data_IF_137387101525
#
_entry.id   IF_137387101525
#
_cell.length_a   1.000
_cell.length_b   1.000
_cell.length_c   1.000
_cell.angle_alpha   90.00
_cell.angle_beta   90.00
_cell.angle_gamma   90.00
#
_symmetry.space_group_name_H-M   'P 1'
#
loop_
_entity.id
_entity.type
_entity.pdbx_description
1 polymer ?
#
# COMPACT_ATOMS: atom_id res chain seq x y z
N UNK A 1 -7.17 7.95 10.18
CA UNK A 1 -7.12 7.17 9.12
C UNK A 1 -7.08 5.75 9.37
N UNK A 2 -6.39 5.16 9.95
CA UNK A 2 -7.27 3.82 10.46
C UNK A 2 -8.93 3.72 10.84
N UNK A 3 -9.41 4.57 11.55
CA UNK A 3 -10.50 4.75 11.93
C UNK A 3 -11.96 4.77 10.20
N UNK A 4 -10.81 5.34 9.30
CA UNK A 4 -11.76 5.50 7.83
C UNK A 4 -11.54 4.23 7.21
N UNK A 5 -10.29 4.01 7.32
CA UNK A 5 -10.02 2.00 6.89
C UNK A 5 -11.13 1.43 7.43
N UNK A 6 -11.76 1.46 8.13
CA UNK A 6 -12.46 0.34 9.53
C UNK A 6 -13.50 1.05 8.84
N UNK A 7 -14.26 2.31 8.90
CA UNK A 7 -15.44 2.42 8.26
C UNK A 7 -15.52 2.13 6.72
N UNK A 8 -15.11 1.79 5.70
CA UNK A 8 -15.48 1.42 4.47
C UNK A 8 -15.33 -0.15 4.28
N UNK A 9 -14.56 -0.39 5.36
CA UNK A 9 -14.47 -2.23 5.60
C UNK A 9 -15.67 -2.40 6.50
N UNK A 10 -16.45 -1.57 7.07
CA UNK A 10 -17.81 -1.81 7.58
C UNK A 10 -19.53 -1.40 6.91
N UNK A 11 -18.87 -1.06 5.68
CA UNK A 11 -19.74 -0.79 4.87
C UNK A 11 -21.11 -1.77 4.56
N UNK A 12 -22.12 -1.83 3.96
CA UNK A 12 -22.90 -2.98 3.58
C UNK A 12 -21.91 -3.49 2.05
N UNK A 13 -22.16 -4.56 2.00
CA UNK A 13 -21.75 -5.46 0.91
C UNK A 13 -22.26 -4.73 -0.22
N UNK A 14 -23.70 -4.20 -0.45
CA UNK A 14 -24.26 -3.61 -1.39
C UNK A 14 -23.42 -2.11 -2.20
N UNK A 15 -22.82 -1.75 -1.23
CA UNK A 15 -22.52 -0.46 -1.15
C UNK A 15 -21.12 -0.56 -1.87
N UNK A 16 -20.48 -1.60 -1.53
CA UNK A 16 -19.28 -1.95 -2.05
C UNK A 16 -18.78 -2.90 -3.13
N UNK A 17 -20.23 -3.25 -3.72
CA UNK A 17 -20.15 -4.43 -4.62
C UNK A 17 -19.70 -4.01 -6.32
N UNK A 18 -19.65 -2.50 -6.31
CA UNK A 18 -19.40 -1.90 -7.71
C UNK A 18 -17.76 -2.02 -7.76
N UNK A 19 -17.12 -1.89 -6.49
CA UNK A 19 -15.93 -2.12 -6.39
C UNK A 19 -15.48 -3.71 -6.83
N UNK A 20 -16.00 -4.44 -6.37
CA UNK A 20 -15.40 -5.65 -6.11
C UNK A 20 -14.89 -6.25 -7.61
N UNK A 21 -13.93 -6.36 -7.75
CA UNK A 21 -13.14 -7.79 -8.59
C UNK A 21 -11.97 -8.20 -8.62
N UNK A 22 -11.79 -9.46 -9.21
CA UNK A 22 -10.71 -9.83 -9.38
C UNK A 22 -9.52 -10.25 -10.57
N UNK A 23 -10.28 -9.26 -11.48
CA UNK A 23 -9.65 -8.64 -12.89
C UNK A 23 -8.91 -7.42 -12.37
N UNK A 24 -7.54 -8.33 -12.47
CA UNK A 24 -5.97 -7.33 -12.11
C UNK A 24 -5.92 -6.15 -13.19
N UNK A 25 -6.19 -5.94 -14.23
CA UNK A 25 -6.49 -5.08 -14.87
C UNK A 25 -7.16 -4.02 -14.40
N UNK A 26 -8.05 -3.77 -14.17
CA UNK A 26 -8.81 -2.82 -12.78
C UNK A 26 -7.56 -2.14 -11.93
N UNK A 27 -7.48 -0.79 -12.22
CA UNK A 27 -6.55 0.03 -11.27
C UNK A 27 -7.38 0.02 -9.96
N UNK A 28 -8.84 0.48 -9.27
CA UNK A 28 -9.73 0.57 -8.45
C UNK A 28 -10.27 -0.80 -8.42
N UNK A 29 -9.98 -1.50 -7.22
CA UNK A 29 -10.80 -3.12 -7.06
C UNK A 29 -10.52 -3.13 -5.54
N UNK A 30 -11.82 -3.86 -5.22
CA UNK A 30 -12.04 -4.64 -3.62
C UNK A 30 -11.85 -6.19 -4.42
N UNK A 31 -10.71 -6.40 -3.35
CA UNK A 31 -10.98 -8.46 -3.59
C UNK A 31 -10.61 -8.67 -1.84
N UNK A 32 -11.04 -10.43 -2.24
CA UNK A 32 -11.05 -10.80 -1.50
C UNK A 32 -10.39 -12.13 -1.69
N UNK A 33 -8.63 -12.52 -0.66
CA UNK A 33 -7.74 -13.71 -1.11
C UNK A 33 -6.69 -12.87 -2.10
N UNK A 34 -5.70 -12.71 -1.85
CA UNK A 34 -4.72 -12.63 -3.62
C UNK A 34 -4.10 -13.74 -3.34
N UNK A 35 -3.61 -13.97 -5.18
CA UNK A 35 -3.04 -15.22 -6.04
C UNK A 35 -1.73 -14.54 -6.04
N UNK A 36 -0.33 -14.82 -5.32
CA UNK A 36 0.97 -14.14 -5.95
C UNK A 36 1.47 -15.24 -7.33
N UNK A 37 1.67 -15.07 -8.28
CA UNK A 37 2.79 -15.73 -9.09
C UNK A 37 2.14 -17.39 -9.46
N UNK A 38 1.02 -17.22 -10.04
CA UNK A 38 0.30 -18.61 -10.60
C UNK A 38 0.01 -20.04 -9.60
N UNK A 39 0.27 -19.60 -8.17
CA UNK A 39 0.29 -20.39 -7.44
C UNK A 39 -1.45 -20.51 -6.79
N UNK A 40 -1.67 -22.09 -6.41
CA UNK A 40 -2.97 -22.34 -6.22
C UNK A 40 -3.29 -21.50 -4.33
N UNK A 41 -2.16 -20.83 -3.58
CA UNK A 41 -1.94 -20.36 -2.46
C UNK A 41 -2.81 -19.06 -2.23
N UNK A 42 -4.08 -19.00 -1.60
CA UNK A 42 -4.49 -17.78 -1.67
C UNK A 42 -4.20 -16.91 0.50
N UNK A 43 -3.41 -15.82 0.29
CA UNK A 43 -3.22 -15.26 1.07
C UNK A 43 -4.96 -14.61 2.32
N UNK A 44 -4.55 -14.35 3.43
CA UNK A 44 -5.76 -14.31 4.13
C UNK A 44 -6.02 -12.72 4.42
N UNK A 45 -6.40 -11.91 4.08
CA UNK A 45 -6.81 -10.70 3.64
C UNK A 45 -7.78 -10.52 2.62
N UNK A 46 -8.57 -8.91 3.31
CA UNK A 46 -9.50 -8.14 1.96
C UNK A 46 -8.74 -7.20 1.53
N UNK A 47 -8.76 -6.20 0.25
CA UNK A 47 -8.21 -5.31 0.08
C UNK A 47 -8.87 -4.95 -1.00
N UNK A 48 -9.01 -3.34 -0.29
CA UNK A 48 -9.20 -2.14 -1.32
C UNK A 48 -7.52 -1.45 -2.09
N UNK A 49 -8.05 -1.02 -3.22
CA UNK A 49 -6.26 -1.15 -4.01
C UNK A 49 -7.16 0.37 -5.17
N UNK A 50 -6.67 1.35 -4.69
CA UNK A 50 -7.03 2.77 -5.46
C UNK A 50 -6.04 3.28 -6.07
N UNK A 51 -6.40 3.80 -7.34
CA UNK A 51 -4.95 3.90 -7.96
C UNK A 51 -5.06 5.54 -8.35
N UNK A 52 -4.10 6.49 -8.29
CA UNK A 52 -4.64 7.94 -8.50
C UNK A 52 -3.17 8.19 -9.69
N UNK A 53 -3.29 8.87 -11.00
CA UNK A 53 -2.45 8.73 -12.02
C UNK A 53 -2.04 10.57 -11.37
N UNK A 54 -0.53 10.89 -11.45
CA UNK A 54 -0.36 11.80 -11.95
C UNK A 54 0.60 12.18 -12.78
N UNK A 55 1.05 13.47 -13.75
CA UNK A 55 0.05 14.52 -12.80
C UNK A 55 -1.52 14.95 -13.39
N UNK A 56 -2.30 14.01 -13.97
CA UNK A 56 -3.65 14.21 -14.96
C UNK A 56 -4.07 13.78 -13.45
N UNK A 57 -4.83 14.73 -12.77
CA UNK A 57 -6.21 14.40 -11.35
C UNK A 57 -6.88 14.00 -11.59
N UNK A 58 -7.81 13.84 -12.95
CA UNK A 58 -9.31 13.04 -13.40
C UNK A 58 -9.47 11.86 -12.95
N UNK A 59 -8.43 11.25 -12.23
CA UNK A 59 -8.85 9.60 -11.84
C UNK A 59 -9.21 9.44 -10.35
N UNK A 60 -9.66 10.70 -9.99
CA UNK A 60 -10.52 10.33 -8.50
C UNK A 60 -12.07 9.62 -8.65
N UNK A 61 -12.63 9.48 -10.07
CA UNK A 61 -13.96 9.61 -10.88
C UNK A 61 -14.54 7.97 -10.37
N UNK A 62 -13.83 7.19 -9.66
CA UNK A 62 -14.13 6.07 -9.50
C UNK A 62 -13.47 5.13 -8.11
N UNK A 63 -12.88 6.22 -7.12
CA UNK A 63 -12.86 5.85 -6.17
C UNK A 63 -13.91 6.14 -4.99
N UNK A 64 -14.15 5.16 -4.34
CA UNK A 64 -15.66 5.05 -3.11
C UNK A 64 -15.29 6.50 -2.82
N UNK A 65 -16.96 7.39 -2.27
CA UNK A 65 -17.27 8.26 -2.45
C UNK A 65 -17.35 8.25 -0.73
N UNK A 66 -17.27 7.37 0.12
CA UNK A 66 -17.35 7.25 1.66
C UNK A 66 -16.58 5.83 2.06
N UNK A 67 -15.69 6.49 3.03
CA UNK A 67 -15.96 7.71 2.93
C UNK A 67 -14.82 8.79 2.89
N UNK A 68 -15.36 10.00 2.86
CA UNK A 68 -14.71 10.86 1.66
C UNK A 68 -13.17 11.14 1.99
N UNK A 69 -12.53 11.01 3.40
CA UNK A 69 -11.47 11.10 4.07
C UNK A 69 -10.15 10.07 2.83
N UNK A 70 -11.06 8.54 2.74
CA UNK A 70 -9.78 8.20 2.07
C UNK A 70 -9.24 9.39 0.62
N UNK A 71 -10.05 10.38 0.45
CA UNK A 71 -9.60 10.73 -0.70
C UNK A 71 -8.39 11.52 -0.54
N UNK A 72 -7.85 11.97 0.82
CA UNK A 72 -6.79 12.79 1.45
C UNK A 72 -5.75 11.92 0.87
N UNK A 73 -4.63 12.46 0.19
CA UNK A 73 -3.46 11.73 0.19
C UNK A 73 -2.47 11.75 0.55
N UNK A 74 -1.52 11.07 0.85
CA UNK A 74 -0.50 11.46 1.77
C UNK A 74 0.94 11.73 0.67
N UNK A 75 0.99 11.56 -0.83
CA UNK A 75 2.03 12.33 -2.15
C UNK A 75 2.70 13.28 -1.35
N UNK A 76 1.92 14.26 -0.54
CA UNK A 76 2.76 15.42 -0.43
C UNK A 76 3.80 14.96 0.57
N UNK A 77 3.71 13.84 1.47
CA UNK A 77 4.77 13.76 2.63
C UNK A 77 5.88 13.00 1.48
N UNK A 78 4.74 11.92 0.77
CA UNK A 78 6.22 10.80 0.12
C UNK A 78 7.21 11.69 -0.53
N UNK A 79 6.99 13.06 -1.54
CA UNK A 79 7.71 13.47 -2.09
C UNK A 79 8.54 14.50 -0.90
N UNK A 80 8.29 14.53 0.20
CA UNK A 80 9.03 15.34 0.75
C UNK A 80 10.33 14.70 1.55
N UNK A 81 9.95 13.32 1.53
CA UNK A 81 10.97 12.69 2.04
C UNK A 81 11.69 11.57 0.51
N UNK A 82 11.25 12.17 -0.59
CA UNK A 82 11.64 11.73 -1.52
C UNK A 82 12.95 12.79 -1.93
N UNK A 83 12.45 14.04 -1.56
CA UNK A 83 13.47 15.27 -1.59
C UNK A 83 15.05 15.21 -0.36
N UNK A 84 14.63 14.42 0.64
CA UNK A 84 15.45 14.46 1.73
C UNK A 84 16.53 13.17 1.32
N UNK A 85 15.75 11.65 1.03
CA UNK A 85 16.65 11.08 -0.15
C UNK A 85 17.72 11.40 -0.99
N UNK A 86 17.16 12.47 -1.84
CA UNK A 86 18.30 13.01 -2.64
C UNK A 86 19.08 13.69 -2.44
N UNK A 87 19.27 14.18 -1.26
CA UNK A 87 20.01 15.18 -0.59
C UNK A 87 21.03 13.89 0.50
N UNK A 88 20.56 13.16 1.33
CA UNK A 88 21.25 12.11 1.82
C UNK A 88 21.86 11.15 1.11
N UNK A 89 21.85 10.98 -0.44
CA UNK A 89 22.86 10.23 -1.13
C UNK A 89 23.44 11.15 -2.32
N UNK A 90 23.34 12.47 -2.07
CA UNK A 90 24.29 13.48 -2.50
C UNK A 90 23.65 13.52 -4.31
N UNK A 91 22.72 13.06 -4.69
CA UNK A 91 21.78 13.54 -5.96
C UNK A 91 21.75 15.02 -6.09
N UNK A 92 21.19 15.52 -7.40
CA UNK A 92 20.97 16.81 -7.48
C UNK A 92 19.67 16.96 -6.81
N UNK A 93 19.21 18.67 -6.90
CA UNK A 93 17.96 18.43 -6.38
C UNK A 93 16.67 18.14 -6.61
N UNK A 94 15.59 17.65 -6.93
CA UNK A 94 14.61 16.95 -7.71
C UNK A 94 14.87 16.33 -8.51
N UNK A 95 15.91 15.66 -8.54
CA UNK A 95 16.38 13.52 -9.13
C UNK A 95 14.97 12.89 -9.77
N UNK A 96 14.09 13.01 -8.55
CA UNK A 96 12.92 12.39 -8.59
C UNK A 96 12.03 12.57 -9.04
N UNK A 97 11.94 13.83 -9.94
CA UNK A 97 10.59 14.78 -10.05
C UNK A 97 10.51 14.21 -11.82
N UNK A 98 9.22 14.28 -12.26
CA UNK A 98 9.07 14.30 -13.69
C UNK A 98 8.70 12.59 -13.77
N UNK A 99 8.95 12.07 -14.59
CA UNK A 99 8.75 10.53 -14.76
C UNK A 99 8.90 9.85 -13.89
N UNK A 100 9.84 9.68 -12.67
CA UNK A 100 10.27 8.78 -11.47
C UNK A 100 9.09 8.95 -10.54
N UNK A 101 8.63 10.14 -10.52
CA UNK A 101 7.20 10.06 -9.56
C UNK A 101 5.95 10.66 -10.44
N UNK A 102 5.75 10.50 -11.24
CA UNK A 102 4.54 10.90 -12.24
C UNK A 102 4.33 8.82 -13.01
N UNK A 103 2.93 8.85 -13.10
CA UNK A 103 2.09 7.79 -13.20
C UNK A 103 1.40 7.41 -12.08
N UNK A 104 0.97 6.68 -11.44
CA UNK A 104 -0.14 5.64 -10.84
C UNK A 104 0.62 5.62 -9.06
N UNK A 105 0.32 6.12 -8.14
CA UNK A 105 0.12 6.47 -6.95
C UNK A 105 -0.94 5.56 -6.21
N UNK A 106 -0.69 4.56 -5.74
CA UNK A 106 -1.53 3.07 -5.04
C UNK A 106 -1.78 3.48 -3.95
N UNK A 107 -2.96 3.76 -3.55
CA UNK A 107 -3.44 3.45 -1.62
C UNK A 107 -4.18 2.26 -2.01
N UNK A 108 -3.27 1.04 -0.86
CA UNK A 108 -4.04 0.20 -0.38
C UNK A 108 -4.68 0.12 0.64
N UNK A 109 -5.52 -0.52 0.95
CA UNK A 109 -6.17 -0.59 2.48
C UNK A 109 -7.05 -1.79 2.26
N UNK A 110 -5.92 -2.89 3.95
CA UNK A 110 -5.90 -4.37 3.34
C UNK A 110 -6.19 -4.50 4.99
N UNK A 111 -7.10 -4.97 4.89
CA UNK A 111 -7.76 -5.89 6.58
C UNK A 111 -7.89 -7.53 6.23
N UNK A 112 -6.79 -7.50 7.45
CA UNK A 112 -6.70 -9.08 8.17
C UNK A 112 -7.75 -9.71 8.91
N UNK A 113 -8.90 -10.15 8.33
CA UNK A 113 -10.19 -10.93 8.89
C UNK A 113 -9.27 -11.74 10.29
N UNK A 114 -9.60 -12.11 11.30
CA UNK A 114 -9.41 -13.06 12.53
C UNK A 114 -9.49 -14.38 11.91
N UNK A 115 -7.91 -15.34 11.43
CA UNK A 115 -7.66 -16.35 11.02
C UNK A 115 -7.88 -17.76 12.30
N UNK A 116 -8.67 -18.28 12.03
CA UNK A 116 -8.83 -20.04 13.05
C UNK A 116 -7.97 -20.62 13.16
N UNK A 117 -6.56 -20.62 11.99
CA UNK A 117 -5.47 -21.26 12.34
C UNK A 117 -4.06 -20.22 11.32
N UNK A 118 -3.63 -19.54 12.15
CA UNK A 118 -2.77 -18.25 11.19
C UNK A 118 -1.15 -19.48 11.06
N UNK A 119 -1.35 -20.52 11.64
CA UNK A 119 -0.25 -21.53 11.19
C UNK A 119 -0.23 -21.24 10.15
N UNK A 120 -1.39 -21.58 9.04
CA UNK A 120 -1.25 -22.69 7.90
C UNK A 120 -1.75 -21.14 6.48
N UNK A 121 -1.54 -20.06 6.79
CA UNK A 121 -1.52 -19.34 5.91
C UNK A 121 -0.99 -17.75 6.45
N UNK A 122 -0.67 -16.73 5.72
CA UNK A 122 -0.11 -15.32 5.60
C UNK A 122 -1.13 -14.57 5.38
N UNK A 123 -1.10 -13.45 5.77
CA UNK A 123 -1.95 -11.70 5.53
C UNK A 123 -1.56 -11.91 3.82
N UNK A 124 -0.16 -11.59 3.73
CA UNK A 124 0.77 -11.48 2.35
C UNK A 124 1.83 -12.03 2.36
N UNK A 125 2.29 -12.58 1.07
CA UNK A 125 3.31 -13.45 0.84
C UNK A 125 4.83 -12.56 1.10
N UNK A 126 6.08 -12.86 1.57
CA UNK A 126 6.91 -12.44 1.18
C UNK A 126 7.60 -11.52 -0.34
N UNK A 127 7.90 -10.64 -0.24
CA UNK A 127 7.57 -10.03 -1.45
C UNK A 127 8.98 -8.66 -0.56
N UNK A 128 8.90 -7.81 -2.12
CA UNK A 128 9.79 -6.76 -1.86
C UNK A 128 8.96 -5.65 -2.49
N UNK A 129 8.50 -4.12 -2.49
CA UNK A 129 8.02 -3.42 -2.94
C UNK A 129 8.57 -2.86 -4.12
N UNK A 130 8.30 -2.64 -5.50
CA UNK A 130 8.63 -2.27 -7.04
C UNK A 130 8.62 -0.88 -7.07
N UNK A 131 8.21 -0.14 -6.31
CA UNK A 131 7.71 1.59 -6.46
C UNK A 131 9.44 1.76 -5.68
N UNK A 132 9.49 3.25 -5.89
CA UNK A 132 10.23 4.48 -4.75
C UNK A 132 10.43 3.96 -3.60
N UNK A 133 8.76 4.44 -3.23
CA UNK A 133 8.78 4.74 -1.55
C UNK A 133 7.43 4.11 -1.29
N UNK A 134 7.38 3.44 -0.19
CA UNK A 134 5.97 2.79 0.55
C UNK A 134 5.96 3.59 2.09
N UNK A 135 4.59 4.59 2.05
CA UNK A 135 4.48 4.70 3.57
C UNK A 135 3.26 3.96 4.03
N UNK A 136 3.66 2.91 5.10
CA UNK A 136 2.94 1.72 5.62
C UNK A 136 2.06 2.51 7.55
N UNK A 137 0.88 3.04 7.33
CA UNK A 137 -0.23 3.19 8.45
C UNK A 137 -0.53 1.77 8.94
N UNK A 138 0.45 1.20 10.03
CA UNK A 138 0.01 0.21 10.58
C UNK A 138 -1.15 0.59 11.87
N UNK A 139 -2.08 -0.48 11.26
CA UNK A 139 -2.85 -0.69 12.97
C UNK A 139 -2.34 -1.16 14.21
N UNK A 140 -3.38 -1.25 15.17
CA UNK A 140 -2.47 -1.42 16.69
C UNK A 140 -2.93 -2.79 17.06
N UNK A 141 -2.89 -3.80 15.68
CA UNK A 141 -2.58 -5.44 15.50
C UNK A 141 -1.02 -5.30 15.04
N UNK A 142 0.02 -6.13 16.01
CA UNK A 142 1.36 -6.48 15.50
C UNK A 142 1.18 -7.10 14.28
N UNK A 143 1.80 -7.09 13.10
CA UNK A 143 1.81 -8.13 12.18
C UNK A 143 2.42 -8.15 10.56
N UNK A 144 3.30 -6.60 10.66
CA UNK A 144 3.99 -7.03 10.03
C UNK A 144 5.46 -7.23 10.15
N UNK A 145 6.51 -7.58 9.37
CA UNK A 145 7.47 -8.71 9.55
C UNK A 145 8.37 -7.97 8.48
N UNK A 146 10.00 -7.71 8.74
CA UNK A 146 10.70 -7.61 7.46
C UNK A 146 12.11 -8.38 8.03
N UNK A 147 12.59 -8.57 6.63
CA UNK A 147 13.60 -9.79 6.42
C UNK A 147 14.67 -9.38 6.33
N UNK A 148 15.94 -9.37 7.59
CA UNK A 148 17.24 -8.95 7.91
C UNK A 148 18.35 -9.69 7.69
N UNK A 149 19.18 -10.21 7.47
CA UNK A 149 20.17 -10.71 7.83
C UNK A 149 19.63 -11.98 7.61
N UNK A 150 19.24 -12.84 7.33
CA UNK A 150 19.02 -13.98 7.43
C UNK A 150 17.40 -14.72 8.58
N UNK A 151 16.66 -13.46 8.93
CA UNK A 151 16.50 -13.72 9.99
C UNK A 151 14.63 -12.63 10.05
N UNK A 152 13.51 -13.34 9.99
CA UNK A 152 12.23 -12.27 10.22
C UNK A 152 12.46 -11.48 11.68
N UNK A 153 11.99 -10.50 11.10
CA UNK A 153 11.93 -8.95 12.26
C UNK A 153 10.53 -8.86 12.27
N UNK A 154 9.62 -8.78 13.68
CA UNK A 154 8.32 -8.22 13.73
C UNK A 154 8.78 -6.46 13.86
N UNK A 155 7.89 -5.62 13.37
CA UNK A 155 7.47 -4.13 13.59
C UNK A 155 6.84 -4.36 13.83
N UNK A 156 7.11 -3.72 16.10
CA UNK A 156 6.46 -2.55 16.54
C UNK A 156 5.84 -1.64 16.16
N UNK A 157 4.13 -1.52 15.93
CA UNK A 157 3.33 -0.45 15.21
C UNK A 157 3.90 0.55 16.74
N UNK A 158 4.06 1.68 16.46
CA UNK A 158 4.10 2.79 17.05
C UNK A 158 3.02 4.05 16.40
N UNK A 159 2.33 4.31 17.61
CA UNK A 159 0.94 4.97 17.47
C UNK A 159 1.74 6.63 16.97
N UNK A 160 0.91 6.20 15.97
CA UNK A 160 0.88 8.13 15.17
C UNK A 160 2.33 8.19 14.10
N UNK A 161 2.22 7.08 14.18
CA UNK A 161 3.72 6.90 12.89
C UNK A 161 3.55 6.19 11.43
N UNK A 162 4.17 6.49 10.54
CA UNK A 162 4.42 5.95 9.27
C UNK A 162 5.72 4.67 9.77
N UNK A 163 5.44 3.76 9.21
CA UNK A 163 6.78 2.34 8.92
C UNK A 163 7.11 3.11 7.01
N UNK A 164 8.22 3.40 6.77
CA UNK A 164 8.96 4.02 5.32
C UNK A 164 9.65 2.64 5.19
N UNK A 165 9.47 2.38 3.78
CA UNK A 165 10.42 1.73 3.29
C UNK A 165 10.47 1.81 1.86
N UNK A 166 11.91 1.48 1.46
CA UNK A 166 12.02 2.06 0.41
C UNK A 166 11.92 0.51 -0.51
N UNK A 167 11.67 1.03 -2.09
CA UNK A 167 10.80 -0.05 -2.96
C UNK A 167 12.62 -0.36 -3.72
N UNK A 168 12.26 -1.44 -4.78
CA UNK A 168 13.23 -1.65 -5.37
C UNK A 168 14.34 -0.93 -6.55
N UNK A 169 13.20 0.38 -7.10
CA UNK A 169 13.33 1.48 -7.73
C UNK A 169 14.47 2.25 -7.15
N UNK A 170 14.37 2.56 -6.05
CA UNK A 170 15.84 3.18 -4.81
C UNK A 170 16.91 2.36 -5.05
N UNK A 171 16.45 1.13 -4.72
CA UNK A 171 17.93 0.38 -4.65
C UNK A 171 18.82 0.47 -5.97
N UNK A 172 17.98 -0.08 -7.13
CA UNK A 172 18.95 0.83 -8.58
C UNK A 172 19.75 1.97 -8.94
N UNK A 173 18.63 2.55 -7.81
CA UNK A 173 20.04 3.96 -8.33
C UNK A 173 21.48 4.79 -7.66
N UNK A 174 21.12 3.41 -6.38
CA UNK A 174 22.28 3.61 -4.86
C UNK A 174 23.26 2.62 -6.28
N UNK A 175 23.32 2.24 -7.37
CA UNK A 175 24.25 1.74 -7.57
C UNK A 175 24.86 1.99 -8.94
#
# INVERSE_FOLDING_TARGET
MEVVCDEFFQLPAADKMHLYSDDKSKPNRLFSGSTYKSSSTMYWMDCLRLTRNFPTADSISNWPDKPQMLREQTRGLGMELLQMVCEGMGLRPGYFDGDLTGGDMVLSVIRYPPCPDPSKTLGLPPHCDRNLLTLVLSGRVQGLEVFYNGDWIKVEPIPNSFVVNFGLQIEVIDH
#
